data_IF_412777892704
#
_entry.id   IF_412777892704
#
_cell.length_a   1.000
_cell.length_b   1.000
_cell.length_c   1.000
_cell.angle_alpha   90.00
_cell.angle_beta   90.00
_cell.angle_gamma   90.00
#
_symmetry.space_group_name_H-M   'P 1'
#
loop_
_entity.id
_entity.type
_entity.pdbx_description
1 polymer ?
#
# COMPACT_ATOMS: atom_id res chain seq x y z
N UNK A 1 8.32 15.85 5.42
CA UNK A 1 9.40 15.01 4.57
C UNK A 1 9.99 16.00 3.74
N UNK A 2 11.22 15.40 3.28
CA UNK A 2 11.77 15.82 2.08
C UNK A 2 11.53 14.61 1.36
N UNK A 3 11.05 14.25 0.52
CA UNK A 3 10.75 13.14 -0.66
C UNK A 3 11.69 13.59 -1.75
N UNK A 4 12.39 11.92 -2.51
CA UNK A 4 12.63 11.74 -3.91
C UNK A 4 11.87 12.43 -5.05
N UNK A 5 12.27 12.89 -6.04
CA UNK A 5 11.73 13.31 -7.23
C UNK A 5 10.97 12.02 -8.01
N UNK A 6 9.70 12.36 -7.91
CA UNK A 6 8.39 11.23 -8.47
C UNK A 6 8.99 10.02 -9.30
N UNK A 7 9.67 10.75 -10.34
CA UNK A 7 10.34 9.36 -11.75
C UNK A 7 11.53 8.71 -11.13
N UNK A 8 11.84 9.23 -10.19
CA UNK A 8 13.09 7.92 -9.59
C UNK A 8 12.36 6.61 -8.83
N UNK A 9 11.20 6.57 -8.66
CA UNK A 9 10.01 5.87 -7.98
C UNK A 9 9.64 4.39 -8.80
N UNK A 10 10.40 2.92 -8.20
CA UNK A 10 10.21 1.70 -9.13
C UNK A 10 8.93 1.48 -8.55
N UNK A 11 8.25 0.32 -9.34
CA UNK A 11 6.83 -0.13 -8.72
C UNK A 11 7.31 -1.57 -7.63
N UNK A 12 6.90 -1.50 -6.64
CA UNK A 12 7.15 -2.75 -5.81
C UNK A 12 7.51 -4.00 -6.49
N UNK A 13 6.76 -4.58 -7.62
CA UNK A 13 7.15 -5.62 -7.89
C UNK A 13 8.01 -5.47 -9.08
N UNK A 14 8.63 -4.80 -9.40
CA UNK A 14 9.76 -5.01 -10.12
C UNK A 14 11.24 -5.42 -9.62
N UNK A 15 10.90 -6.72 -9.00
CA UNK A 15 12.42 -7.22 -8.39
C UNK A 15 12.91 -5.97 -7.43
N UNK A 16 12.39 -5.35 -7.54
CA UNK A 16 13.00 -4.67 -5.97
C UNK A 16 13.22 -4.79 -4.83
N UNK A 17 14.34 -5.18 -3.85
CA UNK A 17 15.04 -5.81 -2.73
C UNK A 17 14.26 -4.96 -1.77
N UNK A 18 12.91 -4.75 -1.17
CA UNK A 18 12.80 -3.82 0.17
C UNK A 18 13.19 -5.02 1.22
N UNK A 19 13.98 -3.64 2.13
CA UNK A 19 13.94 -3.63 3.45
C UNK A 19 13.14 -4.92 4.54
N UNK A 20 13.55 -6.04 4.76
CA UNK A 20 12.68 -6.46 5.74
C UNK A 20 11.63 -5.95 6.68
N UNK A 21 10.77 -4.76 6.15
CA UNK A 21 9.93 -4.34 7.40
C UNK A 21 8.78 -5.78 7.95
N UNK A 22 8.62 -5.92 9.71
CA UNK A 22 8.09 -6.89 10.06
C UNK A 22 7.00 -6.62 10.70
N UNK A 23 5.52 -7.59 11.22
CA UNK A 23 4.60 -6.69 11.69
C UNK A 23 5.15 -6.08 12.94
N UNK A 24 6.14 -6.81 13.78
CA UNK A 24 7.22 -6.68 14.99
C UNK A 24 7.27 -4.82 14.90
N UNK A 25 8.15 -4.87 13.46
CA UNK A 25 8.53 -3.43 13.83
C UNK A 25 7.37 -2.33 13.73
N UNK A 26 6.51 -2.51 12.31
CA UNK A 26 5.43 -2.17 12.55
C UNK A 26 4.70 -1.32 14.43
N UNK A 27 4.35 -2.41 14.92
CA UNK A 27 3.82 -2.60 16.42
C UNK A 27 4.39 -1.74 17.19
N UNK A 28 6.05 -1.53 17.38
CA UNK A 28 7.01 -0.87 17.73
C UNK A 28 6.84 0.84 17.20
N UNK A 29 6.60 0.88 16.02
CA UNK A 29 6.70 1.86 15.42
C UNK A 29 4.93 2.39 15.90
N UNK A 30 3.84 2.04 16.25
CA UNK A 30 3.06 2.41 16.36
C UNK A 30 2.36 2.54 17.41
N UNK A 31 3.17 1.39 18.66
CA UNK A 31 3.15 1.66 20.14
C UNK A 31 3.85 3.20 20.44
N UNK A 32 5.49 3.39 20.10
CA UNK A 32 5.53 4.56 20.27
C UNK A 32 4.99 5.91 20.19
N UNK A 33 4.00 6.17 19.73
CA UNK A 33 3.08 6.84 19.23
C UNK A 33 1.78 6.64 20.19
N UNK A 34 1.75 5.87 20.93
CA UNK A 34 0.47 5.34 21.67
C UNK A 34 -0.89 4.72 20.82
N UNK A 35 -0.95 4.45 19.48
CA UNK A 35 -1.23 4.37 18.74
C UNK A 35 -2.12 2.20 18.10
N UNK A 36 -2.88 1.82 18.00
CA UNK A 36 -3.06 0.29 18.25
C UNK A 36 -3.04 0.11 16.40
N UNK A 37 -2.79 -1.21 16.11
CA UNK A 37 -2.42 -1.60 14.70
C UNK A 37 -4.19 -1.53 14.54
N UNK A 38 -4.46 -0.14 14.24
CA UNK A 38 -6.30 0.30 13.49
C UNK A 38 -6.98 -1.33 12.93
N UNK A 39 -7.85 -1.56 13.49
CA UNK A 39 -8.37 -3.02 12.66
C UNK A 39 -9.22 -2.73 11.45
N UNK A 40 -9.42 -1.22 11.08
CA UNK A 40 -9.79 -0.79 10.27
C UNK A 40 -8.94 -0.86 8.53
N UNK A 41 -7.75 -0.91 8.72
CA UNK A 41 -6.66 -0.31 7.85
C UNK A 41 -6.40 -1.56 7.54
N UNK A 42 -6.41 -3.02 8.13
CA UNK A 42 -6.07 -4.16 7.81
C UNK A 42 -7.41 -4.93 7.10
N UNK A 43 -8.93 -4.64 7.42
CA UNK A 43 -9.60 -4.52 6.54
C UNK A 43 -10.12 -3.81 4.91
N UNK A 44 -9.33 -2.55 5.41
CA UNK A 44 -9.26 -1.78 3.69
C UNK A 44 -8.15 -2.26 3.29
N UNK A 45 -7.11 -3.07 3.66
CA UNK A 45 -5.81 -3.94 2.75
C UNK A 45 -7.35 -5.41 2.12
N UNK A 46 -7.41 -6.08 3.31
CA UNK A 46 -8.13 -6.86 2.27
C UNK A 46 -9.24 -6.79 1.29
N UNK A 47 -9.80 -6.19 1.56
CA UNK A 47 -11.15 -4.97 0.34
C UNK A 47 -10.62 -4.03 -0.51
N UNK A 48 -9.08 -4.38 -0.81
CA UNK A 48 -8.29 -3.95 -2.15
C UNK A 48 -8.23 -2.57 -2.39
N UNK A 49 -8.06 -1.72 -1.38
CA UNK A 49 -8.31 -0.20 -0.97
C UNK A 49 -6.79 0.47 -1.50
N UNK A 50 -5.47 -0.34 -1.54
CA UNK A 50 -4.06 -0.31 -1.88
C UNK A 50 -4.34 -0.51 -3.77
N UNK A 51 -3.84 0.61 -4.14
CA UNK A 51 -3.79 1.07 -5.44
C UNK A 51 -1.65 0.53 -6.11
N UNK A 52 -1.37 1.02 -5.52
CA UNK A 52 0.21 1.00 -5.78
C UNK A 52 0.86 1.18 -4.49
N UNK A 53 2.06 0.63 -4.55
CA UNK A 53 3.15 0.74 -3.71
C UNK A 53 4.82 0.79 -4.70
N UNK A 54 5.10 1.72 -4.33
CA UNK A 54 6.70 2.34 -5.51
C UNK A 54 7.23 2.60 -4.22
N UNK A 55 8.38 2.47 -4.75
CA UNK A 55 9.96 2.38 -3.75
C UNK A 55 10.69 3.45 -4.23
N UNK A 56 11.57 4.06 -3.72
CA UNK A 56 12.99 4.54 -4.09
C UNK A 56 13.77 3.92 -3.03
N UNK A 57 15.02 3.74 -3.40
CA UNK A 57 16.38 3.76 -2.16
C UNK A 57 17.03 4.92 -2.29
N UNK A 58 17.87 5.79 -1.52
CA UNK A 58 18.58 6.69 -1.44
C UNK A 58 19.63 6.62 -0.28
N UNK A 59 20.92 6.09 -0.70
CA UNK A 59 21.92 6.06 0.46
C UNK A 59 21.22 4.51 1.39
N UNK A 60 21.37 4.98 2.65
CA UNK A 60 20.37 4.34 3.44
C UNK A 60 19.40 4.06 3.80
N UNK A 61 18.85 5.06 3.35
CA UNK A 61 17.26 5.37 3.52
C UNK A 61 16.10 4.78 2.27
N UNK A 62 15.15 3.84 2.58
CA UNK A 62 14.05 3.34 1.88
C UNK A 62 12.68 4.31 1.68
N UNK A 63 12.67 4.85 0.40
CA UNK A 63 11.51 5.90 0.53
C UNK A 63 10.82 5.01 0.11
N UNK A 64 8.84 4.84 0.41
CA UNK A 64 8.11 4.39 0.18
C UNK A 64 7.08 5.06 0.03
N UNK A 65 5.94 5.29 -1.61
CA UNK A 65 5.10 5.85 -2.13
C UNK A 65 3.74 4.99 -2.44
N UNK A 66 2.94 4.95 -1.21
CA UNK A 66 1.74 4.37 -1.44
C UNK A 66 0.97 5.32 -2.03
N UNK A 67 -0.68 4.82 -2.84
CA UNK A 67 -1.83 4.85 -2.91
C UNK A 67 -2.35 4.57 -2.91
N UNK A 68 -3.19 5.34 -1.72
CA UNK A 68 -4.59 4.43 -0.85
C UNK A 68 -5.99 5.04 -1.44
N UNK A 69 -6.82 4.42 -2.16
CA UNK A 69 -8.70 4.97 -1.84
C UNK A 69 -9.09 5.16 -0.65
N UNK A 70 -9.68 6.04 -0.90
CA UNK A 70 -10.76 6.36 0.18
C UNK A 70 -11.90 5.59 0.31
N UNK A 71 -12.42 5.27 1.64
CA UNK A 71 -13.38 3.96 1.88
C UNK A 71 -14.69 4.79 1.45
N UNK A 72 -14.82 6.26 1.39
CA UNK A 72 -16.41 6.71 1.05
C UNK A 72 -15.86 6.88 -0.50
N UNK A 73 -15.32 7.18 -0.81
CA UNK A 73 -15.06 7.84 -2.35
C UNK A 73 -14.47 7.75 -3.40
N UNK A 74 -14.74 6.83 -4.26
CA UNK A 74 -14.07 6.18 -5.50
C UNK A 74 -13.24 6.61 -6.39
N UNK A 75 -12.50 7.85 -6.00
CA UNK A 75 -12.05 8.52 -6.80
C UNK A 75 -11.14 9.76 -5.87
N UNK A 76 -11.18 9.75 -4.79
CA UNK A 76 -10.11 9.80 -4.15
C UNK A 76 -9.00 9.17 -3.35
N UNK A 77 -8.08 9.35 -3.50
CA UNK A 77 -6.77 8.67 -4.52
C UNK A 77 -6.12 9.62 -2.72
N UNK A 78 -5.55 8.94 -1.34
CA UNK A 78 -4.50 9.61 -0.58
C UNK A 78 -3.23 9.10 -0.90
N UNK A 79 -1.96 10.13 -1.36
CA UNK A 79 -0.89 10.02 -1.12
C UNK A 79 -0.35 9.64 0.16
N UNK A 80 0.23 8.27 0.65
CA UNK A 80 1.33 8.00 1.84
C UNK A 80 2.53 8.06 1.31
N UNK A 81 3.02 8.85 2.23
CA UNK A 81 4.42 8.42 1.86
C UNK A 81 5.50 8.24 3.19
N UNK A 82 5.95 7.19 3.32
CA UNK A 82 6.91 6.48 4.16
C UNK A 82 8.43 6.46 4.25
N UNK A 83 9.45 6.84 5.07
CA UNK A 83 10.94 7.14 5.09
C UNK A 83 11.17 5.50 5.96
N UNK A 84 11.43 4.44 5.51
CA UNK A 84 12.18 3.52 6.49
C UNK A 84 14.07 3.63 5.98
N UNK A 85 14.90 3.33 7.72
CA UNK A 85 16.34 2.88 7.21
C UNK A 85 16.22 1.40 6.55
N UNK A 86 17.18 0.81 6.50
CA UNK A 86 18.08 -0.12 5.58
C UNK A 86 17.61 -1.04 6.50
N UNK A 87 17.26 -1.28 7.67
CA UNK A 87 16.95 -2.00 9.04
C UNK A 87 15.32 -2.09 8.88
N UNK A 88 14.40 -1.27 7.97
CA UNK A 88 13.14 -1.62 8.01
C UNK A 88 12.25 -1.13 9.11
N UNK A 89 13.51 -0.27 9.73
CA UNK A 89 12.28 0.75 11.11
C UNK A 89 12.25 2.01 10.43
N UNK A 90 10.64 2.16 10.67
CA UNK A 90 9.95 3.02 9.87
C UNK A 90 10.52 4.84 10.87
N UNK A 91 11.03 5.86 10.15
CA UNK A 91 11.89 7.14 10.57
C UNK A 91 10.30 8.02 10.56
N UNK A 92 10.02 8.29 9.37
CA UNK A 92 8.71 9.32 8.93
C UNK A 92 7.22 8.73 8.38
N UNK A 93 6.43 9.32 8.51
CA UNK A 93 5.26 8.59 7.91
C UNK A 93 4.35 9.96 7.66
N UNK A 94 3.30 9.97 6.22
CA UNK A 94 3.20 11.31 5.98
C UNK A 94 1.74 10.96 5.03
N UNK A 95 0.39 11.39 5.04
CA UNK A 95 -0.64 11.02 4.51
C UNK A 95 -1.18 11.97 4.26
N UNK A 96 -1.78 12.39 2.37
CA UNK A 96 -2.79 13.71 2.20
C UNK A 96 -4.13 13.65 3.23
N UNK A 97 -4.41 12.80 3.48
CA UNK A 97 -6.01 12.90 4.32
C UNK A 97 -5.70 13.74 5.53
N UNK A 98 -6.84 14.27 6.03
CA UNK A 98 -7.05 15.07 7.47
C UNK A 98 -6.11 14.82 8.59
N UNK A 99 -6.37 13.23 8.50
CA UNK A 99 -5.82 12.89 9.47
C UNK A 99 -4.48 12.52 9.71
N UNK A 100 -4.18 12.62 8.74
CA UNK A 100 -2.72 12.07 8.50
C UNK A 100 -1.56 12.95 7.72
N UNK A 101 -1.74 14.21 8.23
CA UNK A 101 -1.59 15.58 7.77
C UNK A 101 -0.12 15.69 8.85
N UNK A 102 1.01 15.37 8.28
CA UNK A 102 2.50 15.54 9.53
C UNK A 102 3.37 14.55 8.91
N UNK A 103 4.80 14.50 9.56
CA UNK A 103 5.91 13.72 9.63
C UNK A 103 5.55 12.70 10.32
N UNK A 104 4.84 12.30 11.36
CA UNK A 104 4.90 10.87 12.52
C UNK A 104 2.90 11.12 11.86
N UNK A 105 2.45 10.85 10.97
CA UNK A 105 1.46 10.07 10.43
C UNK A 105 1.07 8.94 11.02
N UNK A 106 0.27 8.43 11.89
CA UNK A 106 -0.40 7.43 11.78
C UNK A 106 -2.29 7.20 11.39
N UNK A 107 -2.42 8.03 10.02
CA UNK A 107 -3.96 7.15 9.74
C UNK A 107 -4.31 5.95 10.00
N UNK A 108 -5.70 5.29 9.16
CA UNK A 108 -5.40 4.25 8.58
C UNK A 108 -4.69 3.71 7.50
N UNK A 109 -4.64 4.34 6.92
CA UNK A 109 -3.90 4.66 5.33
C UNK A 109 -2.59 4.57 5.09
N UNK A 110 -2.04 5.34 6.39
CA UNK A 110 -0.25 4.72 6.87
C UNK A 110 -0.22 3.38 7.30
N UNK A 111 -1.46 3.05 7.91
CA UNK A 111 -0.88 1.44 8.70
C UNK A 111 -1.28 0.41 7.68
N UNK A 112 -2.49 1.10 7.34
CA UNK A 112 -2.86 -0.11 5.81
C UNK A 112 -1.33 -0.58 4.17
N UNK A 113 -0.60 0.83 4.32
CA UNK A 113 0.83 0.49 3.39
C UNK A 113 1.92 -0.22 4.33
N UNK A 114 2.02 -0.19 5.91
CA UNK A 114 2.88 -0.40 6.66
C UNK A 114 2.18 -2.02 6.48
N UNK A 115 0.78 -2.19 7.13
CA UNK A 115 0.61 -3.75 6.43
C UNK A 115 1.20 -4.45 5.66
N UNK A 116 1.08 -3.59 4.17
CA UNK A 116 0.95 -4.04 2.96
C UNK A 116 2.36 -4.68 2.79
N UNK A 117 3.44 -3.70 3.04
CA UNK A 117 5.09 -4.04 3.25
C UNK A 117 5.33 -5.21 3.99
N UNK A 118 4.76 -5.72 4.71
CA UNK A 118 4.94 -7.02 5.71
C UNK A 118 4.64 -8.24 5.01
N UNK A 119 3.68 -8.06 4.11
CA UNK A 119 3.03 -8.82 3.12
C UNK A 119 4.17 -9.11 1.90
N UNK A 120 4.89 -8.16 1.74
CA UNK A 120 6.02 -8.24 0.04
C UNK A 120 6.32 -9.89 -0.42
N UNK A 121 6.53 -10.49 0.63
CA UNK A 121 7.26 -11.93 0.66
C UNK A 121 5.83 -12.49 -0.16
N UNK A 122 4.49 -12.42 0.63
CA UNK A 122 3.46 -13.32 0.26
C UNK A 122 2.68 -12.84 -1.34
N UNK A 123 3.05 -11.94 -1.38
CA UNK A 123 3.03 -10.54 -2.79
C UNK A 123 1.79 -9.95 -1.97
N UNK A 124 1.72 -8.11 -2.51
CA UNK A 124 0.72 -7.18 -2.20
C UNK A 124 -0.53 -7.32 -3.34
N UNK A 125 -1.51 -7.36 -2.29
CA UNK A 125 -2.88 -7.51 -2.96
C UNK A 125 -2.92 -6.03 -3.22
N UNK A 126 -3.45 -5.80 -4.44
CA UNK A 126 -3.73 -4.01 -4.68
C UNK A 126 -5.24 -4.46 -5.49
N UNK A 127 -5.44 -3.02 -5.78
CA UNK A 127 -6.92 -3.11 -6.64
C UNK A 127 -6.78 -3.88 -7.80
N UNK A 128 -7.85 -3.89 -8.16
CA UNK A 128 -7.97 -4.81 -9.06
C UNK A 128 -8.37 -3.58 -10.58
N UNK A 129 -7.64 -3.93 -11.19
CA UNK A 129 -7.70 -2.67 -12.86
C UNK A 129 -9.06 -3.54 -13.81
N UNK A 130 -9.75 -2.69 -14.55
CA UNK A 130 -10.53 -3.01 -15.02
C UNK A 130 -10.63 -4.36 -16.47
N UNK A 131 -9.03 -4.25 -16.86
CA UNK A 131 -8.68 -5.52 -17.70
C UNK A 131 -8.30 -6.82 -16.82
N UNK A 132 -8.19 -6.47 -15.41
CA UNK A 132 -8.36 -8.13 -14.47
C UNK A 132 -9.46 -8.84 -14.28
N UNK A 133 -10.51 -7.89 -14.35
CA UNK A 133 -12.03 -8.44 -14.18
C UNK A 133 -12.50 -8.87 -15.50
N UNK A 134 -12.52 -10.02 -16.10
CA UNK A 134 -13.08 -10.24 -17.30
C UNK A 134 -14.34 -9.36 -17.74
N UNK A 135 -14.54 -8.49 -18.92
CA UNK A 135 -15.21 -7.64 -18.99
C UNK A 135 -16.87 -8.84 -19.67
N UNK A 136 -17.30 -8.63 -18.81
CA UNK A 136 -18.63 -9.46 -18.99
C UNK A 136 -19.68 -9.56 -20.16
N UNK A 137 -19.92 -8.10 -20.77
CA UNK A 137 -20.03 -7.79 -21.71
C UNK A 137 -19.73 -8.21 -22.75
N UNK A 138 -18.31 -8.85 -23.17
CA UNK A 138 -18.29 -9.76 -24.57
C UNK A 138 -17.73 -10.73 -24.63
N UNK A 139 -18.48 -11.49 -23.58
CA UNK A 139 -18.62 -13.04 -23.22
C UNK A 139 -19.36 -13.74 -24.46
N UNK A 140 -18.45 -14.69 -25.28
CA UNK A 140 -19.34 -15.54 -26.18
C UNK A 140 -20.36 -16.12 -25.61
N UNK A 141 -21.42 -15.95 -25.97
CA UNK A 141 -22.58 -16.87 -25.79
C UNK A 141 -22.06 -18.41 -25.37
N UNK A 142 -22.72 -18.63 -24.21
CA UNK A 142 -22.25 -20.64 -24.22
C UNK A 142 -22.73 -21.43 -25.26
N UNK A 143 -22.27 -22.10 -26.56
CA UNK A 143 -22.88 -22.95 -27.12
C UNK A 143 -23.66 -24.38 -26.50
N UNK A 144 -24.43 -23.90 -26.05
CA UNK A 144 -25.16 -25.35 -25.59
C UNK A 144 -25.68 -26.11 -26.91
N UNK A 145 -24.24 -26.63 -27.55
CA UNK A 145 -25.02 -28.02 -28.28
C UNK A 145 -24.86 -29.20 -27.39
N UNK A 146 -25.91 -29.61 -27.06
CA UNK A 146 -26.16 -30.80 -26.19
C UNK A 146 -25.85 -32.19 -27.32
N UNK A 147 -24.63 -32.86 -26.78
CA UNK A 147 -24.52 -33.94 -27.89
C UNK A 147 -25.60 -35.16 -27.29
N UNK A 148 -26.38 -35.25 -28.34
CA UNK A 148 -26.90 -36.28 -28.62
C UNK A 148 -26.71 -36.92 -29.66
#
# INVERSE_FOLDING_TARGET
>A
MTVPDAVSYKDINSDTVVPGITVDKVMVYLELFGQEARKNAKEMYFAKFLRSIRINMVGNDVFILGRVSAEMIKNCIYKVDLKIDHMGVVQESHCECASGMGPEAHCKHVVLVMFALTKVKEGIITMETSTQQLQTFHQAKKNTRAHL
#
